data_IF_514001522948
#
_entry.id   IF_514001522948
#
_cell.length_a   1.000
_cell.length_b   1.000
_cell.length_c   1.000
_cell.angle_alpha   90.00
_cell.angle_beta   90.00
_cell.angle_gamma   90.00
#
_symmetry.space_group_name_H-M   'P 1'
#
loop_
_entity.id
_entity.type
_entity.pdbx_description
1 polymer ?
#
# COMPACT_ATOMS: atom_id res chain seq x y z
N UNK A 1 15.91 -4.05 -5.67
CA UNK A 1 15.13 -2.99 -4.74
C UNK A 1 14.06 -1.73 -5.56
N UNK A 2 12.91 -2.44 -5.27
CA UNK A 2 11.77 -1.70 -5.69
C UNK A 2 11.62 -0.43 -5.14
N UNK A 3 11.00 1.10 -5.82
CA UNK A 3 10.25 1.79 -5.71
C UNK A 3 9.05 1.69 -6.10
N UNK A 4 8.29 2.93 -5.27
CA UNK A 4 6.92 2.48 -5.54
C UNK A 4 6.71 4.27 -5.98
N UNK A 5 5.77 4.85 -6.61
CA UNK A 5 5.34 6.35 -6.24
C UNK A 5 4.13 6.19 -5.57
N UNK A 6 3.99 7.19 -4.80
CA UNK A 6 2.87 7.04 -3.69
C UNK A 6 2.03 8.92 -3.60
N UNK A 7 2.70 9.52 -4.65
CA UNK A 7 1.96 10.93 -4.80
C UNK A 7 2.98 11.84 -4.78
N UNK A 8 2.99 13.25 -5.92
CA UNK A 8 3.96 13.69 -5.98
C UNK A 8 5.09 13.83 -6.18
N UNK A 9 5.81 12.74 -6.91
CA UNK A 9 7.07 12.15 -6.77
C UNK A 9 8.05 11.42 -5.44
N UNK A 10 7.04 11.54 -4.61
CA UNK A 10 7.47 10.99 -3.34
C UNK A 10 7.15 8.97 -3.54
N UNK A 11 8.32 8.50 -2.67
CA UNK A 11 8.54 7.12 -3.81
C UNK A 11 9.07 6.32 -2.00
N UNK A 12 8.52 5.43 -1.71
CA UNK A 12 8.63 4.06 -0.77
C UNK A 12 9.38 2.89 -0.68
N UNK A 13 9.87 2.09 -0.77
CA UNK A 13 10.74 0.72 -0.64
C UNK A 13 9.29 -0.28 -0.71
N UNK A 14 9.13 -0.55 -1.68
CA UNK A 14 7.72 -2.07 -1.59
C UNK A 14 7.86 -2.92 -1.07
N UNK A 15 8.79 -3.39 -0.38
CA UNK A 15 9.35 -4.37 0.21
C UNK A 15 9.26 -4.53 1.85
N UNK A 16 9.38 -2.93 2.17
CA UNK A 16 8.78 -2.26 3.58
C UNK A 16 7.08 -1.88 3.72
N UNK A 17 6.43 -2.13 2.67
CA UNK A 17 4.83 -2.17 2.93
C UNK A 17 4.25 -3.05 3.38
N UNK A 18 4.18 -2.88 4.99
CA UNK A 18 2.92 -4.19 5.68
C UNK A 18 1.81 -4.01 4.98
N UNK A 19 1.07 -2.92 4.34
CA UNK A 19 -0.55 -2.84 4.51
C UNK A 19 -0.50 -1.19 3.68
N UNK A 20 -1.82 -1.47 2.97
CA UNK A 20 -2.23 -0.02 2.42
C UNK A 20 -3.47 -0.04 3.02
N UNK A 21 -4.25 0.94 3.35
CA UNK A 21 -5.40 0.63 4.16
C UNK A 21 -6.21 1.45 3.81
N UNK A 22 -7.26 2.22 3.87
CA UNK A 22 -8.35 3.23 3.65
C UNK A 22 -8.32 4.10 4.57
N UNK A 23 -8.67 5.49 4.18
CA UNK A 23 -8.92 6.51 5.29
C UNK A 23 -10.04 6.94 6.39
N UNK A 24 -11.28 6.02 6.20
CA UNK A 24 -12.19 6.44 6.31
C UNK A 24 -12.61 5.88 7.92
N UNK A 25 -12.27 4.87 8.18
CA UNK A 25 -12.26 4.08 9.23
C UNK A 25 -12.05 4.44 10.45
N UNK A 26 -12.36 4.43 11.75
CA UNK A 26 -12.30 4.93 13.31
C UNK A 26 -10.99 4.50 13.66
N UNK A 27 -10.53 2.93 13.10
CA UNK A 27 -9.29 2.26 13.13
C UNK A 27 -8.20 3.03 12.64
N UNK A 28 -8.12 3.67 11.54
CA UNK A 28 -7.27 4.57 10.66
C UNK A 28 -7.18 6.24 10.89
N UNK A 29 -8.17 6.28 11.51
CA UNK A 29 -8.05 7.97 12.66
C UNK A 29 -7.27 7.53 13.34
N UNK A 30 -7.22 6.38 14.66
CA UNK A 30 -6.56 6.28 15.75
C UNK A 30 -5.18 5.82 15.53
N UNK A 31 -4.62 5.42 14.06
CA UNK A 31 -3.95 4.68 13.69
C UNK A 31 -2.64 6.15 13.10
N UNK A 32 -3.25 7.17 12.50
CA UNK A 32 -2.76 8.29 12.18
C UNK A 32 -2.36 9.56 13.96
N UNK A 33 -3.37 9.41 14.25
CA UNK A 33 -2.80 10.26 15.55
C UNK A 33 -2.22 9.22 16.55
N UNK A 34 -1.79 8.42 16.50
CA UNK A 34 -0.81 7.25 17.35
C UNK A 34 0.84 7.58 16.91
N UNK A 35 0.83 7.68 15.02
CA UNK A 35 1.64 7.83 14.67
C UNK A 35 2.45 9.48 14.60
N UNK A 36 1.24 10.28 14.53
CA UNK A 36 1.75 11.80 14.87
C UNK A 36 2.15 11.57 16.21
N UNK A 37 1.18 11.38 17.39
CA UNK A 37 1.78 11.36 18.43
C UNK A 37 3.49 10.78 18.94
N UNK A 38 3.74 9.69 18.57
CA UNK A 38 4.98 9.52 18.60
C UNK A 38 5.81 9.86 17.38
N UNK A 39 5.53 10.40 16.87
CA UNK A 39 6.51 11.41 15.80
C UNK A 39 7.03 10.07 14.40
N UNK A 40 6.05 9.44 14.03
CA UNK A 40 6.47 8.26 13.23
C UNK A 40 5.55 8.56 11.93
N UNK A 41 5.04 9.56 11.80
CA UNK A 41 4.07 9.69 10.77
C UNK A 41 4.78 10.89 9.86
N UNK A 42 4.66 10.19 8.70
CA UNK A 42 5.26 10.69 7.58
C UNK A 42 3.95 11.36 6.71
N UNK A 43 3.62 12.56 6.62
CA UNK A 43 2.48 13.32 5.20
C UNK A 43 3.30 13.59 4.05
N UNK A 44 3.30 12.80 3.05
CA UNK A 44 3.04 12.97 1.54
C UNK A 44 2.15 13.72 1.03
N UNK A 45 0.72 14.13 0.86
CA UNK A 45 0.11 14.51 0.30
C UNK A 45 -0.01 16.24 -0.05
N UNK A 46 0.96 16.84 0.22
CA UNK A 46 1.50 17.87 -0.68
C UNK A 46 0.08 19.01 -0.15
N UNK A 47 -0.67 19.09 0.53
CA UNK A 47 -1.79 20.27 1.02
C UNK A 47 -2.99 19.18 0.56
N UNK A 48 -2.77 17.76 -0.07
CA UNK A 48 -4.35 17.51 -0.62
C UNK A 48 -4.71 16.73 0.60
N UNK A 49 -6.00 16.16 -0.05
CA UNK A 49 -7.28 15.15 1.02
C UNK A 49 -6.14 13.62 0.70
N UNK A 50 -5.50 13.59 2.28
CA UNK A 50 -5.14 12.38 2.39
C UNK A 50 -6.21 10.97 1.53
N UNK A 51 -6.06 10.10 1.05
CA UNK A 51 -6.71 8.81 0.19
C UNK A 51 -6.22 7.93 0.82
N UNK A 52 -5.08 7.08 1.07
CA UNK A 52 -5.03 6.11 1.76
C UNK A 52 -3.44 6.26 3.04
N UNK A 53 -3.37 5.15 3.33
CA UNK A 53 -2.30 4.89 4.55
C UNK A 53 -1.86 4.08 4.50
N UNK A 54 -0.23 4.11 4.24
CA UNK A 54 0.53 2.90 4.17
C UNK A 54 1.42 3.04 5.82
N UNK A 55 1.19 1.50 6.01
CA UNK A 55 2.05 0.85 7.30
C UNK A 55 3.52 0.32 6.74
N UNK A 56 4.07 0.79 7.32
CA UNK A 56 5.90 0.34 7.06
C UNK A 56 6.39 -0.53 8.31
N UNK A 57 7.05 -1.30 8.04
CA UNK A 57 7.71 -2.62 8.74
C UNK A 57 8.38 -1.67 9.85
N UNK A 58 8.90 -0.64 9.37
CA UNK A 58 9.52 0.21 10.78
C UNK A 58 8.53 0.97 11.60
N UNK A 59 7.11 0.09 11.28
CA UNK A 59 5.92 1.21 12.31
C UNK A 59 5.50 2.27 11.63
N UNK A 60 6.34 2.64 10.70
CA UNK A 60 6.30 4.67 10.12
C UNK A 60 4.77 4.32 9.58
N UNK A 61 3.98 5.58 9.59
CA UNK A 61 2.98 5.43 9.14
C UNK A 61 2.78 6.65 7.78
N UNK A 62 2.58 6.28 6.61
CA UNK A 62 2.53 7.19 5.44
C UNK A 62 1.59 7.58 5.30
N UNK A 63 1.23 8.83 5.18
CA UNK A 63 -0.18 9.20 4.46
C UNK A 63 0.08 9.77 3.16
N UNK A 64 -0.28 9.44 2.18
CA UNK A 64 -0.43 9.88 1.18
C UNK A 64 -2.32 9.91 -0.13
N UNK A 65 -2.01 10.98 -0.93
CA UNK A 65 -3.40 11.51 -1.90
C UNK A 65 -3.58 10.28 -2.98
N UNK A 66 -3.00 9.25 -2.79
CA UNK A 66 -3.13 8.29 -4.38
C UNK A 66 -4.24 7.17 -3.48
N UNK A 67 -5.23 6.78 -4.17
CA UNK A 67 -6.18 5.87 -3.68
C UNK A 67 -5.52 4.67 -3.47
N UNK A 68 -5.80 3.79 -2.18
CA UNK A 68 -5.34 2.07 -2.19
C UNK A 68 -5.24 1.59 -3.35
N UNK A 69 -6.15 1.62 -3.91
CA UNK A 69 -6.61 0.89 -5.17
C UNK A 69 -5.44 1.10 -6.41
N UNK A 70 -5.13 2.37 -6.49
CA UNK A 70 -3.69 2.54 -7.38
C UNK A 70 -2.62 2.01 -6.78
N UNK A 71 -2.46 2.27 -5.70
CA UNK A 71 -1.19 1.57 -4.79
C UNK A 71 -1.00 0.07 -5.24
N UNK A 72 -2.23 -0.46 -5.06
CA UNK A 72 -2.28 -1.96 -5.04
C UNK A 72 -2.14 -2.33 -6.60
N UNK A 73 -2.74 -1.72 -7.79
CA UNK A 73 -2.22 -1.89 -8.96
C UNK A 73 -0.94 -1.31 -9.26
N UNK A 74 -0.08 -0.46 -8.64
CA UNK A 74 1.30 0.01 -9.29
C UNK A 74 1.91 -1.41 -8.49
N UNK A 75 1.53 -1.85 -7.44
CA UNK A 75 2.37 -3.04 -6.52
C UNK A 75 2.36 -4.07 -7.54
N UNK A 76 1.38 -4.25 -8.07
CA UNK A 76 1.30 -5.74 -9.00
C UNK A 76 1.68 -5.05 -10.47
N UNK A 77 1.75 -4.58 -11.16
CA UNK A 77 2.54 -3.68 -12.09
C UNK A 77 3.89 -4.16 -11.90
N UNK A 78 4.71 -4.06 -10.75
CA UNK A 78 6.49 -4.31 -10.66
C UNK A 78 6.29 -5.42 -9.94
N UNK A 79 6.00 -6.33 -9.55
CA UNK A 79 5.91 -8.45 -9.62
C UNK A 79 5.19 -8.67 -10.94
N UNK A 80 5.41 -8.64 -11.63
CA UNK A 80 5.02 -9.62 -13.40
C UNK A 80 4.70 -11.00 -13.66
N UNK A 81 5.73 -11.49 -12.63
CA UNK A 81 5.93 -12.83 -12.39
C UNK A 81 4.71 -13.60 -11.25
N UNK A 82 4.37 -13.01 -10.04
CA UNK A 82 3.54 -13.00 -9.02
C UNK A 82 1.87 -13.19 -9.88
N UNK A 83 1.87 -12.67 -10.59
CA UNK A 83 0.48 -12.90 -11.63
C UNK A 83 0.58 -13.82 -12.78
N UNK A 84 1.36 -14.48 -12.76
CA UNK A 84 1.80 -15.60 -13.55
C UNK A 84 1.57 -16.79 -12.72
N UNK A 85 2.60 -16.67 -11.74
CA UNK A 85 2.19 -17.72 -10.47
C UNK A 85 0.84 -18.16 -9.84
N UNK A 86 -0.18 -17.16 -9.93
CA UNK A 86 -1.45 -17.03 -9.59
C UNK A 86 -2.00 -17.16 -10.75
N UNK A 87 -2.00 -16.97 -12.13
CA UNK A 87 -2.71 -17.57 -13.02
C UNK A 87 -2.48 -19.28 -13.12
N UNK A 88 -1.27 -19.59 -13.24
CA UNK A 88 -1.28 -21.37 -13.27
C UNK A 88 -1.44 -21.64 -11.91
N UNK A 89 -2.01 -20.87 -11.04
CA UNK A 89 -2.18 -21.86 -9.95
C UNK A 89 -4.18 -21.90 -10.11
N UNK A 90 -5.14 -20.97 -10.35
CA UNK A 90 -6.25 -21.07 -10.70
C UNK A 90 -6.42 -21.94 -11.62
N UNK A 91 -5.61 -21.79 -12.72
CA UNK A 91 -6.16 -22.72 -13.96
C UNK A 91 -5.91 -24.56 -13.17
N UNK A 92 -4.80 -24.78 -12.38
CA UNK A 92 -4.52 -25.94 -11.66
C UNK A 92 -5.67 -26.89 -10.90
N UNK A 93 -6.52 -25.46 -10.08
CA UNK A 93 -7.81 -26.07 -9.16
C UNK A 93 -8.63 -26.03 -10.37
N UNK A 94 -9.38 -25.61 -11.48
CA UNK A 94 -10.21 -25.96 -12.56
C UNK A 94 -9.93 -27.07 -13.46
N UNK A 95 -8.81 -27.59 -13.15
CA UNK A 95 -8.51 -28.84 -13.83
C UNK A 95 -8.54 -30.22 -12.98
N UNK A 96 -9.18 -29.59 -11.51
CA UNK A 96 -9.41 -30.90 -10.51
C UNK A 96 -10.56 -30.90 -10.18
N UNK A 97 -11.75 -30.18 -10.58
CA UNK A 97 -13.37 -30.26 -10.76
C UNK A 97 -13.34 -30.46 -11.49
N UNK A 98 -12.93 -31.24 -12.76
CA UNK A 98 -13.64 -31.58 -13.99
C UNK A 98 -13.34 -33.21 -14.02
#
# INVERSE_FOLDING_TARGET
MQLLNIGFGNTVMVERIIAVINTGSSPARKLRELAKKEGRLVDVTEGRRTRSILVMDSNHVILSSVQPDTISQRMMALHPGTQLAEYYAEMAQKGKES
#
